data_IF_868649460657
#
_entry.id   IF_868649460657
#
_cell.length_a   1.000
_cell.length_b   1.000
_cell.length_c   1.000
_cell.angle_alpha   90.00
_cell.angle_beta   90.00
_cell.angle_gamma   90.00
#
_symmetry.space_group_name_H-M   'P 1'
#
loop_
_entity.id
_entity.type
_entity.pdbx_description
1 polymer ?
#
# COMPACT_ATOMS: atom_id res chain seq x y z
N UNK A 1 -34.78 -6.96 5.98
CA UNK A 1 -33.94 -6.90 4.88
C UNK A 1 -33.16 -5.61 4.73
N UNK A 2 -32.41 -5.33 4.73
CA UNK A 2 -31.97 -4.00 4.57
C UNK A 2 -32.16 -2.93 3.59
N UNK A 3 -32.21 -1.71 3.81
CA UNK A 3 -32.86 -1.14 2.53
C UNK A 3 -31.67 -1.09 1.79
N UNK A 4 -31.91 -0.90 0.30
CA UNK A 4 -30.88 -0.34 -0.91
C UNK A 4 -30.40 1.23 -0.22
N UNK A 5 -30.69 1.74 0.60
CA UNK A 5 -30.42 3.52 1.21
C UNK A 5 -29.59 2.84 2.11
N UNK A 6 -29.57 1.67 3.25
CA UNK A 6 -28.28 1.23 4.16
C UNK A 6 -27.42 0.20 3.61
N UNK A 7 -28.04 -0.35 2.71
CA UNK A 7 -26.63 -1.00 1.99
C UNK A 7 -25.38 -0.04 1.31
N UNK A 8 -26.16 1.15 0.55
CA UNK A 8 -25.83 2.07 0.11
C UNK A 8 -25.07 3.08 1.11
N UNK A 9 -25.28 3.25 2.14
CA UNK A 9 -24.66 4.20 3.21
C UNK A 9 -23.90 3.33 3.22
N UNK A 10 -23.96 2.12 4.12
CA UNK A 10 -22.39 1.57 4.72
C UNK A 10 -21.47 1.09 3.65
N UNK A 11 -22.07 0.71 2.14
CA UNK A 11 -20.94 0.41 1.11
C UNK A 11 -19.67 1.66 0.97
N UNK A 12 -20.86 3.37 0.97
CA UNK A 12 -20.35 4.03 1.08
C UNK A 12 -19.23 4.87 2.40
N UNK A 13 -19.52 4.40 3.39
CA UNK A 13 -18.54 4.35 4.61
C UNK A 13 -17.54 3.51 4.86
N UNK A 14 -17.84 2.16 4.00
CA UNK A 14 -16.32 1.44 4.12
C UNK A 14 -15.36 1.45 3.55
N UNK A 15 -15.89 2.52 1.70
CA UNK A 15 -14.85 3.30 0.95
C UNK A 15 -14.23 4.06 1.47
N UNK A 16 -14.74 5.32 2.20
CA UNK A 16 -14.15 6.62 3.08
C UNK A 16 -13.17 6.21 3.43
N UNK A 17 -13.02 4.90 4.17
CA UNK A 17 -11.78 4.43 4.62
C UNK A 17 -10.07 4.61 3.68
N UNK A 18 -10.81 4.34 2.56
CA UNK A 18 -9.59 3.93 1.46
C UNK A 18 -9.31 4.88 0.13
N UNK A 19 -10.61 5.70 0.51
CA UNK A 19 -10.77 6.91 -0.35
C UNK A 19 -9.18 7.53 -0.59
N UNK A 20 -8.13 7.92 0.02
CA UNK A 20 -7.29 8.48 0.30
C UNK A 20 -6.00 7.39 -0.89
N UNK A 21 -6.21 6.27 -0.54
CA UNK A 21 -5.02 5.59 -0.40
C UNK A 21 -5.79 4.50 -2.08
N UNK A 22 -6.91 5.29 -2.81
CA UNK A 22 -7.00 4.75 -4.06
C UNK A 22 -5.89 5.18 -5.20
N UNK A 23 -5.05 6.42 -4.64
CA UNK A 23 -4.18 6.76 -5.97
C UNK A 23 -3.23 6.88 -5.26
N UNK A 24 -2.64 6.18 -3.98
CA UNK A 24 -1.68 5.78 -3.12
C UNK A 24 -0.99 4.31 -2.70
N UNK A 25 -2.41 3.65 -3.16
CA UNK A 25 -1.60 2.37 -2.63
C UNK A 25 -2.83 1.25 -4.20
N UNK A 26 -3.72 1.57 -3.50
CA UNK A 26 -4.88 -0.04 -4.55
C UNK A 26 -4.63 0.59 -6.23
N UNK A 27 -4.26 1.68 -6.83
CA UNK A 27 -4.09 1.94 -7.97
C UNK A 27 -2.70 1.42 -8.59
N UNK A 28 -1.71 2.05 -7.69
CA UNK A 28 -0.07 1.89 -8.35
C UNK A 28 0.27 0.11 -8.12
N UNK A 29 -0.58 -0.06 -7.22
CA UNK A 29 0.43 -1.51 -6.76
C UNK A 29 -0.56 -2.53 -7.67
N UNK A 30 -2.02 -2.24 -7.81
CA UNK A 30 -2.83 -3.05 -8.52
C UNK A 30 -1.95 -2.93 -10.13
N UNK A 31 -1.77 -1.45 -10.81
CA UNK A 31 -1.18 -1.31 -11.66
C UNK A 31 0.39 -2.18 -12.16
N UNK A 32 0.71 -2.18 -10.74
CA UNK A 32 2.22 -2.91 -10.39
C UNK A 32 2.27 -4.34 -10.72
N UNK A 33 1.04 -5.07 -10.57
CA UNK A 33 0.73 -6.47 -11.08
C UNK A 33 0.55 -6.78 -11.93
N UNK A 34 -0.36 -6.11 -12.92
CA UNK A 34 -1.12 -6.22 -14.04
C UNK A 34 -0.04 -5.59 -15.44
N UNK A 35 1.02 -5.17 -14.95
CA UNK A 35 2.18 -4.82 -16.46
C UNK A 35 3.22 -5.80 -15.92
N UNK A 36 3.82 -5.99 -14.33
CA UNK A 36 4.87 -6.67 -14.30
C UNK A 36 4.10 -8.23 -14.51
N UNK A 37 3.22 -8.53 -14.34
CA UNK A 37 2.45 -10.04 -14.99
C UNK A 37 2.01 -10.09 -16.48
N UNK A 38 2.05 -9.03 -17.16
CA UNK A 38 1.48 -8.98 -18.65
C UNK A 38 3.51 -9.33 -18.98
N UNK A 39 4.03 -8.32 -18.64
CA UNK A 39 5.79 -8.41 -18.63
C UNK A 39 6.34 -10.28 -18.02
N UNK A 40 5.83 -10.89 -17.44
CA UNK A 40 6.42 -12.15 -16.81
C UNK A 40 7.11 -12.55 -17.55
N UNK A 41 7.12 -12.70 -19.24
CA UNK A 41 7.84 -13.81 -19.89
C UNK A 41 8.95 -13.22 -20.52
N UNK A 42 9.06 -11.76 -19.90
CA UNK A 42 10.37 -11.15 -20.40
C UNK A 42 11.36 -11.52 -19.30
N UNK A 43 10.43 -11.67 -18.10
CA UNK A 43 11.55 -12.20 -16.61
C UNK A 43 11.49 -13.60 -16.37
N UNK A 44 11.57 -14.34 -17.64
CA UNK A 44 11.65 -15.89 -17.83
C UNK A 44 10.83 -16.48 -16.82
N UNK A 45 9.70 -16.08 -16.43
CA UNK A 45 8.29 -16.79 -15.62
C UNK A 45 7.73 -17.41 -16.55
N UNK A 46 8.32 -18.33 -17.09
CA UNK A 46 7.45 -19.43 -17.70
C UNK A 46 6.39 -19.97 -16.77
N UNK A 47 5.19 -19.54 -17.24
CA UNK A 47 3.78 -20.56 -16.43
C UNK A 47 2.61 -20.55 -17.68
N UNK A 48 1.89 -22.13 -17.81
CA UNK A 48 0.65 -22.18 -18.65
C UNK A 48 0.16 -20.97 -18.10
N UNK A 49 0.20 -20.93 -17.24
CA UNK A 49 -1.47 -19.78 -16.07
C UNK A 49 -0.57 -18.15 -16.62
N UNK A 50 0.08 -18.00 -17.50
CA UNK A 50 0.49 -16.72 -17.36
C UNK A 50 0.30 -16.44 -18.95
N UNK A 51 -1.11 -16.17 -19.64
CA UNK A 51 -1.05 -15.47 -20.62
C UNK A 51 -2.55 -14.38 -20.80
N UNK A 52 -1.65 -13.37 -21.74
CA UNK A 52 -2.61 -12.22 -21.43
C UNK A 52 -4.22 -12.11 -21.12
N UNK A 53 -4.86 -12.88 -21.75
CA UNK A 53 -6.41 -13.41 -21.12
C UNK A 53 -6.51 -13.68 -20.28
N UNK A 54 -5.76 -14.23 -19.53
CA UNK A 54 -6.07 -14.77 -17.96
C UNK A 54 -5.10 -13.66 -17.37
N UNK A 55 -4.35 -12.82 -17.56
CA UNK A 55 -3.96 -11.59 -16.48
C UNK A 55 -5.01 -10.74 -16.84
N UNK A 56 -5.69 -10.13 -18.21
CA UNK A 56 -6.90 -9.33 -17.93
C UNK A 56 -8.31 -9.77 -17.22
N UNK A 57 -8.33 -11.28 -17.23
CA UNK A 57 -9.16 -12.05 -16.13
C UNK A 57 -9.37 -11.51 -14.58
N UNK A 58 -8.38 -11.43 -14.52
CA UNK A 58 -7.63 -11.76 -12.76
C UNK A 58 -7.49 -10.05 -12.20
N UNK A 59 -7.81 -9.22 -13.07
CA UNK A 59 -7.51 -8.03 -12.59
C UNK A 59 -8.44 -7.43 -11.70
N UNK A 60 -10.42 -7.64 -11.65
CA UNK A 60 -11.15 -7.83 -10.42
C UNK A 60 -10.59 -7.89 -9.18
N UNK A 61 -9.60 -9.17 -9.49
CA UNK A 61 -9.59 -10.11 -8.75
C UNK A 61 -8.25 -9.49 -8.00
N UNK A 62 -7.17 -9.12 -8.39
CA UNK A 62 -6.06 -8.74 -8.27
C UNK A 62 -6.33 -7.52 -7.47
N UNK A 63 -7.11 -6.86 -7.69
CA UNK A 63 -8.09 -5.36 -7.22
C UNK A 63 -8.50 -5.78 -6.30
N UNK A 64 -9.09 -6.53 -5.96
CA UNK A 64 -9.69 -6.96 -4.91
C UNK A 64 -9.12 -7.31 -3.76
N UNK A 65 -8.16 -8.07 -4.19
CA UNK A 65 -7.06 -8.40 -3.13
C UNK A 65 -5.80 -7.39 -2.49
N UNK A 66 -5.71 -6.78 -3.29
CA UNK A 66 -4.89 -5.32 -2.56
C UNK A 66 -5.99 -4.48 -1.77
N UNK A 67 -7.17 -4.44 -2.35
CA UNK A 67 -7.92 -3.59 -1.84
C UNK A 67 -8.41 -4.04 0.07
N UNK A 68 -8.71 -5.96 -0.12
CA UNK A 68 -8.85 -6.06 1.36
C UNK A 68 -8.03 -6.63 1.98
N UNK A 69 -6.68 -6.26 1.56
CA UNK A 69 -5.53 -6.49 2.57
C UNK A 69 -4.71 -4.73 2.76
N UNK A 70 -6.03 -4.14 2.20
CA UNK A 70 -5.95 -2.39 2.92
C UNK A 70 -6.78 -1.94 3.78
N UNK A 71 -7.75 -2.68 3.99
CA UNK A 71 -8.72 -1.68 4.17
C UNK A 71 -8.84 -2.66 5.71
N UNK A 72 -8.61 -3.52 6.13
CA UNK A 72 -8.60 -3.24 7.95
C UNK A 72 -7.38 -2.69 8.42
N UNK A 73 -6.03 -2.62 7.86
CA UNK A 73 -5.21 -1.79 8.05
C UNK A 73 -5.87 0.02 8.12
N UNK A 74 -6.29 0.64 7.11
CA UNK A 74 -7.08 1.85 6.86
C UNK A 74 -7.67 1.99 8.12
N UNK A 75 -8.92 1.27 8.56
CA UNK A 75 -9.70 0.91 9.80
C UNK A 75 -8.84 1.15 11.09
N UNK A 76 -7.79 0.28 11.26
CA UNK A 76 -6.75 0.49 12.10
C UNK A 76 -6.10 1.82 12.66
N UNK A 77 -5.30 2.48 11.17
CA UNK A 77 -4.85 3.81 11.11
C UNK A 77 -5.80 4.96 11.60
N UNK A 78 -7.13 4.86 11.53
CA UNK A 78 -8.20 5.58 11.61
C UNK A 78 -8.81 5.51 13.31
N UNK A 79 -8.83 4.52 14.00
CA UNK A 79 -9.37 4.08 14.98
C UNK A 79 -9.40 4.72 16.13
N UNK A 80 -8.49 5.39 16.55
CA UNK A 80 -7.85 6.00 17.73
C UNK A 80 -8.39 7.60 18.17
N UNK A 81 -8.54 7.66 19.08
CA UNK A 81 -9.21 9.15 19.42
C UNK A 81 -8.04 10.55 18.99
N UNK A 82 -7.02 9.86 19.02
CA UNK A 82 -6.05 10.74 18.46
C UNK A 82 -6.19 10.96 16.64
N UNK A 83 -6.29 9.91 16.32
CA UNK A 83 -6.46 9.72 14.88
C UNK A 83 -7.87 10.33 13.96
N UNK A 84 -8.77 10.28 14.97
CA UNK A 84 -10.12 10.83 14.82
C UNK A 84 -10.01 11.99 14.59
N UNK A 85 -9.33 12.34 15.93
CA UNK A 85 -9.15 14.38 16.03
C UNK A 85 -8.02 15.01 14.61
N UNK A 86 -6.97 14.33 14.61
CA UNK A 86 -6.22 14.25 13.54
C UNK A 86 -6.85 14.50 12.17
N UNK A 87 -7.52 13.34 11.82
CA UNK A 87 -8.46 13.71 10.52
C UNK A 87 -9.31 14.99 10.51
N UNK A 88 -9.92 14.79 12.05
CA UNK A 88 -10.85 16.32 11.46
C UNK A 88 -10.32 17.28 11.27
N UNK A 89 -9.34 17.42 11.15
CA UNK A 89 -8.64 18.34 10.42
C UNK A 89 -8.47 18.16 8.92
N UNK A 90 -7.39 17.48 8.34
CA UNK A 90 -7.18 16.60 7.38
C UNK A 90 -7.54 16.52 6.33
N UNK A 91 -9.15 15.63 7.11
CA UNK A 91 -9.58 14.36 6.23
C UNK A 91 -11.01 14.14 6.98
N UNK A 92 -11.98 15.46 7.45
CA UNK A 92 -13.23 15.30 7.76
C UNK A 92 -14.13 14.45 7.41
N UNK A 93 -14.24 14.21 6.01
CA UNK A 93 -15.20 13.25 5.01
C UNK A 93 -15.03 11.75 5.42
N UNK A 94 -13.33 11.50 5.80
CA UNK A 94 -13.47 10.10 6.50
C UNK A 94 -14.10 9.34 7.36
N UNK A 95 -14.95 8.52 7.59
CA UNK A 95 -16.21 7.28 7.74
C UNK A 95 -16.25 7.46 9.43
N UNK A 96 -15.24 8.28 10.41
CA UNK A 96 -14.77 8.27 11.69
C UNK A 96 -15.46 9.90 11.95
N UNK A 97 -14.69 10.60 11.65
CA UNK A 97 -14.81 12.13 11.75
C UNK A 97 -15.97 12.61 10.89
N UNK A 98 -16.85 11.79 10.56
CA UNK A 98 -17.99 12.30 9.80
C UNK A 98 -18.94 11.37 10.68
N UNK A 99 -18.73 10.84 11.63
CA UNK A 99 -19.65 9.82 12.15
C UNK A 99 -20.56 9.12 11.39
N UNK A 100 -20.01 8.90 10.87
CA UNK A 100 -20.83 6.97 9.81
C UNK A 100 -20.84 6.27 10.72
N UNK A 101 -19.27 5.95 11.12
CA UNK A 101 -19.80 4.84 11.96
C UNK A 101 -19.06 4.98 13.30
N UNK A 102 -19.45 4.82 14.54
CA UNK A 102 -18.79 4.62 15.73
C UNK A 102 -17.43 4.31 15.60
N UNK A 103 -16.48 4.45 16.75
CA UNK A 103 -15.03 3.78 16.62
C UNK A 103 -15.26 2.08 16.95
N UNK A 104 -16.56 1.40 17.96
CA UNK A 104 -17.12 0.20 18.22
C UNK A 104 -17.14 -0.49 17.02
N UNK A 105 -18.39 0.28 16.05
CA UNK A 105 -18.55 -0.74 15.05
C UNK A 105 -17.41 -0.68 14.04
N UNK A 106 -16.48 0.61 13.60
CA UNK A 106 -15.73 0.08 12.83
C UNK A 106 -14.50 -0.96 13.47
N UNK A 107 -14.25 -1.13 14.97
CA UNK A 107 -13.49 -1.93 15.32
C UNK A 107 -13.96 -3.82 15.24
N UNK A 108 -15.20 -3.30 14.71
CA UNK A 108 -16.01 -5.07 15.10
C UNK A 108 -15.56 -5.42 13.87
N UNK A 109 -16.12 -4.39 12.31
CA UNK A 109 -15.74 -5.14 11.16
C UNK A 109 -14.18 -4.88 10.82
N UNK A 110 -13.49 -4.53 11.68
CA UNK A 110 -11.90 -5.10 11.27
C UNK A 110 -11.58 -6.61 11.22
N UNK A 111 -11.94 -7.64 11.93
CA UNK A 111 -11.63 -8.68 12.84
C UNK A 111 -12.06 -9.53 11.34
N UNK A 112 -13.20 -9.40 11.20
CA UNK A 112 -13.50 -10.07 9.89
C UNK A 112 -12.96 -9.98 8.73
N UNK A 113 -12.78 -8.75 8.43
CA UNK A 113 -11.65 -8.18 7.26
C UNK A 113 -10.42 -8.90 7.23
N UNK A 114 -9.56 -8.56 7.97
CA UNK A 114 -8.14 -9.46 8.53
C UNK A 114 -8.97 -11.05 7.90
N UNK A 115 -9.46 -11.66 8.31
CA UNK A 115 -9.95 -12.82 8.25
C UNK A 115 -10.01 -12.90 6.60
N UNK A 116 -10.72 -12.29 6.22
CA UNK A 116 -11.36 -12.33 4.26
C UNK A 116 -9.75 -11.77 3.46
N UNK A 117 -8.97 -11.00 4.26
CA UNK A 117 -7.98 -10.87 3.64
C UNK A 117 -6.90 -11.83 3.47
N UNK A 118 -6.76 -12.73 4.83
CA UNK A 118 -6.12 -13.53 4.58
C UNK A 118 -6.62 -15.21 3.63
N UNK A 119 -7.99 -15.01 3.76
CA UNK A 119 -8.44 -16.18 2.84
C UNK A 119 -8.50 -15.79 1.71
N UNK A 120 -8.66 -14.77 1.27
CA UNK A 120 -8.32 -14.13 -0.40
C UNK A 120 -6.93 -14.41 -0.55
N UNK A 121 -5.92 -14.08 0.02
CA UNK A 121 -4.65 -14.35 0.31
C UNK A 121 -3.99 -15.84 -0.07
N UNK A 122 -4.67 -16.88 0.53
CA UNK A 122 -4.95 -18.43 0.85
C UNK A 122 -5.21 -18.88 -0.78
N UNK A 123 -6.11 -18.41 -0.93
CA UNK A 123 -7.04 -18.55 -2.43
C UNK A 123 -6.24 -18.04 -3.78
N UNK A 124 -5.39 -16.67 -3.59
CA UNK A 124 -5.21 -16.36 -4.82
C UNK A 124 -3.36 -15.77 -4.87
N UNK A 125 -2.81 -16.21 -3.58
CA UNK A 125 -1.39 -15.60 -3.53
C UNK A 125 -1.23 -14.65 -2.59
N UNK A 126 0.06 -14.57 -2.43
CA UNK A 126 0.40 -13.14 -1.68
C UNK A 126 -0.44 -13.80 0.35
N UNK A 127 0.23 -14.84 0.57
CA UNK A 127 -0.12 -15.58 2.23
C UNK A 127 1.00 -14.46 2.88
N UNK A 128 2.28 -14.10 2.27
CA UNK A 128 3.46 -13.91 3.33
C UNK A 128 3.96 -12.78 3.46
N UNK A 129 2.77 -11.85 2.18
CA UNK A 129 2.31 -10.36 2.24
C UNK A 129 1.36 -9.77 3.07
N UNK A 130 -0.08 -11.01 3.42
CA UNK A 130 -0.64 -10.80 4.20
C UNK A 130 -0.53 -10.43 5.63
N UNK A 131 0.48 -11.72 6.18
CA UNK A 131 0.81 -11.92 7.71
C UNK A 131 1.65 -10.45 7.92
N UNK A 132 2.92 -9.93 6.60
CA UNK A 132 3.75 -8.94 6.99
C UNK A 132 2.97 -8.26 7.04
N UNK A 133 2.17 -7.92 6.24
CA UNK A 133 0.67 -6.63 6.45
C UNK A 133 0.56 -6.16 7.62
N UNK A 134 -0.14 -7.28 8.30
CA UNK A 134 -0.78 -7.64 9.58
C UNK A 134 0.00 -7.18 10.62
N UNK A 135 1.13 -7.88 10.94
CA UNK A 135 2.41 -7.51 11.76
C UNK A 135 3.10 -5.86 11.47
N UNK A 136 2.84 -5.56 10.51
CA UNK A 136 3.12 -3.80 9.96
C UNK A 136 2.04 -2.93 10.62
N UNK A 137 0.44 -3.55 10.50
CA UNK A 137 -0.15 -2.96 10.99
C UNK A 137 -0.35 -2.92 12.67
N UNK A 138 -0.06 -4.10 13.23
CA UNK A 138 -0.04 -4.38 14.84
C UNK A 138 1.25 -2.99 15.03
N UNK A 139 2.31 -3.24 14.92
CA UNK A 139 3.21 -2.62 14.77
C UNK A 139 3.04 -0.85 15.24
N UNK A 140 2.67 -0.40 13.87
CA UNK A 140 1.80 0.65 13.37
C UNK A 140 1.38 1.52 14.58
N UNK A 141 -0.04 0.88 14.36
CA UNK A 141 -1.19 1.50 14.94
C UNK A 141 -0.83 0.84 16.72
N UNK A 142 -0.47 -0.36 17.00
CA UNK A 142 -0.92 -0.62 18.23
C UNK A 142 0.34 -0.60 19.50
N UNK A 143 1.20 -0.39 18.44
CA UNK A 143 3.58 -0.87 19.42
C UNK A 143 3.46 0.63 19.30
N UNK A 144 2.87 1.56 18.42
CA UNK A 144 3.36 3.41 18.38
C UNK A 144 4.41 3.36 17.37
N UNK A 145 4.49 2.54 16.38
CA UNK A 145 5.70 2.44 15.34
C UNK A 145 5.67 3.83 14.34
N UNK A 146 4.36 4.33 14.31
CA UNK A 146 3.37 5.22 13.63
C UNK A 146 3.98 6.34 14.06
N UNK A 147 3.98 6.59 15.39
CA UNK A 147 4.22 7.95 16.10
C UNK A 147 5.55 8.17 16.63
N UNK A 148 6.68 7.12 16.37
CA UNK A 148 8.27 6.91 17.11
C UNK A 148 8.85 8.52 16.31
N UNK A 149 9.26 8.04 14.97
CA UNK A 149 9.89 9.58 14.13
C UNK A 149 9.61 8.95 12.75
N UNK A 150 9.81 10.18 11.89
CA UNK A 150 9.97 10.17 10.11
C UNK A 150 10.23 8.60 9.71
N UNK A 151 11.45 8.11 10.11
CA UNK A 151 12.33 6.84 10.02
C UNK A 151 11.40 5.95 9.59
N UNK A 152 10.78 5.67 11.15
CA UNK A 152 10.23 4.32 11.35
C UNK A 152 9.21 4.27 11.03
N UNK A 153 8.24 5.60 10.66
CA UNK A 153 6.97 5.01 10.00
C UNK A 153 7.15 4.85 8.48
N UNK A 154 8.04 5.70 7.90
CA UNK A 154 8.66 5.85 6.58
C UNK A 154 9.39 3.89 6.18
N UNK A 155 9.98 3.77 7.23
CA UNK A 155 10.18 2.06 7.00
C UNK A 155 9.28 1.47 7.06
N UNK A 156 8.10 1.20 7.82
CA UNK A 156 6.78 0.43 7.76
C UNK A 156 5.76 0.58 6.15
N UNK A 157 5.85 2.02 6.00
CA UNK A 157 5.37 2.52 4.90
C UNK A 157 5.95 1.94 3.67
N UNK A 158 6.95 2.01 3.97
CA UNK A 158 7.99 0.93 2.90
C UNK A 158 7.71 -0.61 2.16
N UNK A 159 8.24 -1.09 3.73
CA UNK A 159 7.72 -2.81 3.66
C UNK A 159 6.60 -3.07 3.31
N UNK A 160 5.60 -2.31 4.09
CA UNK A 160 4.40 -2.54 3.64
C UNK A 160 4.21 -2.54 1.87
N UNK A 161 4.56 -1.19 1.50
CA UNK A 161 4.44 -1.16 0.14
C UNK A 161 5.34 -2.24 -1.06
N UNK A 162 6.09 -2.57 -0.46
CA UNK A 162 6.91 -4.02 -1.09
C UNK A 162 6.16 -4.88 -1.05
N UNK A 163 5.14 -5.16 0.13
CA UNK A 163 4.32 -6.40 0.53
C UNK A 163 3.27 -6.28 -0.59
N UNK A 164 2.69 -4.95 -0.95
CA UNK A 164 1.62 -4.56 -2.12
C UNK A 164 1.86 -4.78 -3.25
N UNK A 165 2.84 -4.56 -3.74
CA UNK A 165 3.79 -4.67 -4.70
C UNK A 165 4.04 -6.31 -4.94
N UNK A 166 4.63 -6.55 -4.19
CA UNK A 166 4.75 -8.11 -4.57
C UNK A 166 3.77 -9.16 -4.54
N UNK A 167 3.02 -8.93 -3.95
CA UNK A 167 2.01 -9.45 -3.33
C UNK A 167 0.51 -9.69 -4.61
N UNK A 168 0.53 -8.24 -5.13
CA UNK A 168 -0.07 -7.89 -6.13
C UNK A 168 -0.18 -8.50 -7.54
N UNK A 169 1.41 -8.71 -7.59
CA UNK A 169 2.00 -9.39 -8.32
C UNK A 169 2.46 -11.33 -8.65
N UNK A 170 2.02 -11.75 -7.27
CA UNK A 170 1.99 -13.04 -6.69
C UNK A 170 0.37 -13.18 -6.87
N UNK A 171 -0.55 -12.70 -6.87
CA UNK A 171 -1.73 -12.83 -6.80
C UNK A 171 -1.90 -13.03 -8.31
N UNK A 172 -1.89 -12.11 -9.25
CA UNK A 172 -2.01 -11.74 -10.29
C UNK A 172 -1.72 -13.13 -11.46
N UNK A 173 -0.35 -13.65 -10.93
CA UNK A 173 0.25 -15.24 -11.63
C UNK A 173 0.01 -16.25 -11.11
N UNK A 174 -1.37 -16.01 -10.31
CA UNK A 174 -1.72 -17.11 -9.57
C UNK A 174 -0.77 -17.95 -8.48
N UNK A 175 -0.65 -17.60 -7.42
CA UNK A 175 -0.19 -17.88 -6.20
C UNK A 175 1.50 -18.40 -6.92
N UNK A 176 2.25 -18.14 -7.93
CA UNK A 176 3.58 -18.28 -8.19
C UNK A 176 4.64 -17.37 -7.29
N UNK A 177 5.38 -18.35 -6.64
CA UNK A 177 6.44 -17.46 -5.66
C UNK A 177 7.41 -16.64 -6.57
N UNK A 178 7.69 -15.37 -6.25
CA UNK A 178 8.56 -14.46 -7.32
C UNK A 178 10.32 -15.29 -6.92
N UNK A 179 10.58 -15.35 -8.17
CA UNK A 179 12.14 -15.59 -8.52
C UNK A 179 12.95 -14.83 -7.20
N UNK A 180 13.96 -15.26 -6.81
CA UNK A 180 14.92 -14.36 -5.96
C UNK A 180 15.57 -13.17 -6.43
N UNK A 181 15.51 -13.51 -8.35
CA UNK A 181 16.23 -12.42 -8.87
C UNK A 181 15.22 -10.87 -9.17
N UNK A 182 13.61 -10.80 -8.65
CA UNK A 182 13.24 -9.60 -8.21
C UNK A 182 12.95 -9.05 -7.40
N UNK A 183 14.05 -9.49 -6.55
CA UNK A 183 14.39 -9.65 -4.93
C UNK A 183 14.79 -7.91 -5.37
N UNK A 184 16.32 -7.30 -5.81
CA UNK A 184 16.95 -6.26 -5.94
C UNK A 184 15.62 -5.19 -6.51
N UNK A 185 14.55 -5.54 -7.54
CA UNK A 185 13.67 -4.60 -7.89
C UNK A 185 13.22 -4.19 -6.72
N UNK A 186 12.76 -4.86 -5.90
CA UNK A 186 11.41 -4.79 -4.75
C UNK A 186 12.48 -3.97 -4.13
N UNK A 187 13.68 -4.13 -3.54
CA UNK A 187 14.33 -3.11 -2.44
C UNK A 187 14.65 -1.83 -3.56
N UNK A 188 14.88 -1.63 -4.23
CA UNK A 188 14.87 -0.54 -5.21
C UNK A 188 13.44 0.51 -4.79
N UNK A 189 12.47 -0.33 -5.59
CA UNK A 189 10.77 0.41 -4.69
C UNK A 189 10.72 0.50 -3.17
N UNK A 190 11.13 -0.20 -2.46
CA UNK A 190 11.03 -0.06 -1.01
C UNK A 190 12.08 1.42 -0.71
N UNK A 191 13.07 1.45 -1.26
CA UNK A 191 14.41 2.59 -1.27
C UNK A 191 13.32 3.65 -1.58
N UNK A 192 12.98 3.50 -2.88
CA UNK A 192 12.20 5.22 -3.34
C UNK A 192 11.34 5.67 -1.96
N UNK A 193 10.25 4.32 -1.77
CA UNK A 193 8.94 4.85 -1.05
C UNK A 193 9.32 4.95 0.59
N UNK A 194 10.14 4.54 0.81
CA UNK A 194 11.23 4.77 2.13
C UNK A 194 11.31 6.20 2.66
N UNK A 195 12.36 6.89 1.08
CA UNK A 195 12.81 8.20 0.64
C UNK A 195 12.09 9.37 0.57
N UNK A 196 10.75 9.29 0.16
CA UNK A 196 9.74 9.87 -1.23
C UNK A 196 8.33 9.76 0.08
N UNK A 197 7.59 9.02 0.74
CA UNK A 197 6.50 8.62 1.28
C UNK A 197 5.94 10.08 2.43
N UNK A 198 7.16 10.27 2.81
CA UNK A 198 6.83 11.16 2.80
C UNK A 198 6.60 12.79 2.25
N UNK A 199 6.16 12.43 0.84
CA UNK A 199 5.20 13.81 0.94
C UNK A 199 3.66 13.92 0.86
N UNK A 200 3.34 12.26 1.51
CA UNK A 200 1.92 12.64 2.21
C UNK A 200 1.81 13.18 3.30
N UNK A 201 2.62 13.55 4.62
CA UNK A 201 2.81 14.56 5.10
C UNK A 201 2.54 16.13 4.97
N UNK A 202 2.83 16.38 3.36
CA UNK A 202 2.55 17.85 3.27
C UNK A 202 1.12 18.23 3.51
N UNK A 203 0.49 17.29 2.93
CA UNK A 203 -0.90 17.43 2.89
C UNK A 203 -1.49 17.52 4.42
N UNK A 204 -1.14 16.90 5.08
CA UNK A 204 -1.90 16.14 6.64
C UNK A 204 -0.87 16.62 7.41
N UNK A 205 0.00 18.23 7.02
CA UNK A 205 0.59 18.77 8.12
C UNK A 205 0.10 19.17 9.50
N UNK A 206 -1.11 19.84 9.46
CA UNK A 206 -2.06 20.96 10.11
C UNK A 206 -2.68 19.81 11.26
N UNK A 207 -2.92 18.31 11.14
CA UNK A 207 -4.06 17.07 11.79
C UNK A 207 -2.23 16.28 12.66
N UNK A 208 -1.38 16.42 11.81
CA UNK A 208 0.13 16.08 11.94
C UNK A 208 0.72 17.04 13.59
N UNK A 209 0.29 18.67 13.12
CA UNK A 209 0.86 19.39 14.28
C UNK A 209 0.16 18.95 15.23
N UNK A 210 -1.75 19.09 15.51
CA UNK A 210 -2.60 18.93 16.58
C UNK A 210 -1.75 17.52 16.84
N UNK A 211 -1.79 16.46 16.62
CA UNK A 211 -1.37 15.05 16.97
C UNK A 211 -0.35 14.74 17.73
N UNK A 212 0.80 15.84 17.33
CA UNK A 212 2.19 15.78 17.82
C UNK A 212 3.20 14.66 17.00
N UNK A 213 2.49 14.69 15.81
CA UNK A 213 3.39 13.61 15.37
C UNK A 213 4.99 14.03 14.75
N UNK A 214 6.00 13.33 14.51
CA UNK A 214 6.94 13.99 14.11
C UNK A 214 7.34 13.78 12.72
N UNK A 215 6.94 14.26 11.84
CA UNK A 215 6.57 14.14 10.55
C UNK A 215 8.29 14.61 10.07
N UNK A 216 8.50 14.46 8.69
CA UNK A 216 9.71 15.40 8.08
C UNK A 216 9.40 16.77 7.81
N UNK A 217 8.02 17.68 7.55
CA UNK A 217 8.00 18.78 7.30
C UNK A 217 8.02 19.29 8.36
N UNK A 218 7.38 18.93 9.71
CA UNK A 218 7.80 19.76 10.68
C UNK A 218 8.65 19.49 11.50
N UNK A 219 9.34 18.62 11.38
CA UNK A 219 10.82 18.54 11.78
C UNK A 219 11.96 19.68 11.37
N UNK A 220 12.15 19.30 9.69
CA UNK A 220 13.16 20.38 9.14
C UNK A 220 12.69 21.87 8.21
N UNK A 221 10.99 21.77 8.50
CA UNK A 221 10.41 22.60 7.60
C UNK A 221 9.83 22.65 5.97
N UNK A 222 8.68 22.95 6.20
CA UNK A 222 8.11 22.44 4.61
C UNK A 222 9.05 22.61 3.77
N UNK A 223 9.36 23.91 3.17
CA UNK A 223 10.11 24.30 1.99
C UNK A 223 11.60 22.99 1.94
N UNK A 224 12.24 22.97 2.86
CA UNK A 224 13.47 22.22 2.83
C UNK A 224 13.04 20.43 2.93
N UNK A 225 12.34 19.84 3.06
CA UNK A 225 11.29 18.61 3.12
C UNK A 225 11.01 18.43 1.50
N UNK A 226 9.98 19.89 1.22
CA UNK A 226 10.04 19.76 -0.45
C UNK A 226 11.07 19.86 -1.36
N UNK A 227 11.87 20.49 -1.07
CA UNK A 227 13.08 20.90 -1.89
C UNK A 227 13.57 19.32 -2.08
N UNK A 228 13.81 17.98 -0.62
CA UNK A 228 14.89 16.90 -0.06
C UNK A 228 13.93 15.84 -0.89
N UNK A 229 12.54 16.13 -0.86
CA UNK A 229 11.86 14.98 -1.44
C UNK A 229 12.48 15.03 -2.63
N UNK A 230 11.53 16.59 -3.92
CA UNK A 230 11.91 16.13 -4.85
C UNK A 230 12.96 16.07 -5.48
N UNK A 231 14.36 16.07 -4.94
CA UNK A 231 15.40 16.00 -5.41
C UNK A 231 16.18 14.11 -5.37
N UNK A 232 15.38 13.80 -4.23
CA UNK A 232 14.77 12.06 -4.06
C UNK A 232 14.06 11.82 -5.32
N UNK A 233 13.19 12.21 -5.70
CA UNK A 233 12.15 11.51 -6.73
C UNK A 233 13.48 11.48 -7.85
N UNK A 234 13.96 13.33 -8.15
CA UNK A 234 14.44 13.20 -9.71
C UNK A 234 15.97 11.97 -9.25
N UNK A 235 16.46 11.84 -8.57
CA UNK A 235 17.68 10.74 -8.16
C UNK A 235 16.90 9.67 -8.46
N UNK A 236 15.88 9.35 -8.18
CA UNK A 236 15.07 7.82 -8.31
C UNK A 236 14.75 7.80 -9.65
N UNK A 237 14.24 8.78 -10.43
CA UNK A 237 13.70 8.65 -11.99
C UNK A 237 14.97 8.00 -13.19
N UNK A 238 16.38 9.08 -12.65
CA UNK A 238 17.79 8.69 -12.75
C UNK A 238 18.59 6.74 -12.85
N UNK A 239 17.93 6.91 -11.43
CA UNK A 239 18.35 5.48 -10.57
C UNK A 239 17.91 3.97 -11.44
N UNK A 240 16.19 4.35 -11.97
CA UNK A 240 15.35 3.55 -12.05
C UNK A 240 15.98 3.31 -13.44
N UNK A 241 16.21 4.23 -14.36
CA UNK A 241 16.20 4.43 -15.71
C UNK A 241 17.70 3.48 -15.95
N UNK A 242 18.85 3.67 -15.02
CA UNK A 242 19.93 2.98 -15.42
C UNK A 242 20.21 1.73 -14.40
N UNK A 243 19.75 1.38 -13.64
CA UNK A 243 19.31 0.14 -13.07
C UNK A 243 18.56 -1.14 -13.82
N UNK A 244 17.42 -0.47 -14.59
CA UNK A 244 16.73 -1.02 -16.25
C UNK A 244 17.88 -0.65 -16.99
N UNK A 245 18.11 -0.13 -17.65
CA UNK A 245 18.84 0.20 -18.76
C UNK A 245 20.48 -0.40 -18.72
N UNK A 246 21.27 -0.73 -17.60
CA UNK A 246 22.16 -1.46 -17.19
C UNK A 246 21.38 -3.08 -17.46
N UNK A 247 20.75 -3.80 -17.02
CA UNK A 247 20.18 -5.13 -16.96
C UNK A 247 19.23 -5.32 -18.37
N UNK A 248 19.41 -4.58 -19.24
CA UNK A 248 18.54 -4.60 -20.31
C UNK A 248 19.55 -4.55 -21.71
N UNK A 249 21.02 -3.83 -21.26
CA UNK A 249 21.93 -3.46 -22.39
C UNK A 249 22.64 -4.83 -22.25
N UNK A 250 22.65 -5.45 -21.11
CA UNK A 250 23.23 -6.93 -20.63
C UNK A 250 22.22 -8.21 -21.33
N UNK A 251 21.32 -8.10 -22.27
CA UNK A 251 20.49 -9.13 -22.38
C UNK A 251 21.30 -10.49 -23.14
N UNK A 252 22.32 -10.59 -22.07
CA UNK A 252 23.42 -12.07 -22.29
C UNK A 252 23.05 -13.12 -20.88
N UNK A 253 22.12 -12.52 -20.37
CA UNK A 253 21.12 -14.14 -19.16
C UNK A 253 20.48 -14.76 -19.71
N UNK A 254 19.64 -14.85 -20.99
CA UNK A 254 18.58 -15.84 -21.25
C UNK A 254 19.95 -16.50 -22.38
N UNK A 255 20.66 -17.21 -22.26
CA UNK A 255 21.34 -18.11 -22.98
C UNK A 255 22.27 -18.79 -21.59
N UNK A 256 21.67 -20.14 -21.01
CA UNK A 256 22.15 -20.57 -20.31
C UNK A 256 21.55 -21.48 -19.59
#
# INVERSE_FOLDING_TARGET
MANYRDLAYHGYSIWLFTRSDLKTIIGPTTAFGIFNGLAASAYGLHSPHVHTSTILKRVPMVTFWVWINLLPHAIDNQLSQKAISEDAYNKPWRTLPSKRMTPKQASALRLPLFTFALLSSWNFGGVRQCIVLACLARWYNHMGGGDINAIVRNFINSVGYICFTSGSLEAILGNIRLPDQSLPWFLVLGMVVFSTVQTQDFSDSIGDSVRGRKTLPLQIGDRRARILTATLMIFWSCFCTWFWGHRGLVGGYCSR
#
